data_IF_689161241845
#
_entry.id   IF_689161241845
#
_cell.length_a   1.000
_cell.length_b   1.000
_cell.length_c   1.000
_cell.angle_alpha   90.00
_cell.angle_beta   90.00
_cell.angle_gamma   90.00
#
_symmetry.space_group_name_H-M   'P 1'
#
loop_
_entity.id
_entity.type
_entity.pdbx_description
1 polymer ?
#
# COMPACT_ATOMS: atom_id res chain seq x y z
N UNK A 1 -1.16 30.82 -14.43
CA UNK A 1 -0.30 29.40 -14.48
C UNK A 1 -1.04 28.90 -12.75
N UNK A 2 -1.83 28.26 -13.28
CA UNK A 2 -1.97 26.85 -11.95
C UNK A 2 -1.58 25.63 -12.62
N UNK A 3 -0.83 25.22 -11.63
CA UNK A 3 -0.22 24.05 -11.86
C UNK A 3 -0.92 22.73 -11.31
N UNK A 4 -1.88 22.22 -12.04
CA UNK A 4 -2.30 21.15 -12.11
C UNK A 4 -1.79 19.92 -12.13
N UNK A 5 -0.80 20.12 -11.24
CA UNK A 5 -0.33 18.43 -11.52
C UNK A 5 -0.55 17.13 -10.89
N UNK A 6 -1.85 16.92 -11.02
CA UNK A 6 -2.46 15.73 -10.45
C UNK A 6 -3.81 15.37 -11.60
N UNK A 7 -2.57 14.59 -12.70
CA UNK A 7 -2.89 13.60 -13.23
C UNK A 7 -3.50 12.18 -12.48
N UNK A 8 -4.39 12.08 -11.98
CA UNK A 8 -4.70 11.16 -11.52
C UNK A 8 -4.39 9.51 -12.15
N UNK A 9 -3.29 9.72 -11.71
CA UNK A 9 -2.70 8.12 -11.71
C UNK A 9 -2.94 7.30 -10.79
N UNK A 10 -4.51 6.98 -10.81
CA UNK A 10 -4.67 5.50 -10.35
C UNK A 10 -3.54 4.34 -10.28
N UNK A 11 -3.00 4.53 -9.48
CA UNK A 11 -1.74 3.58 -8.65
C UNK A 11 -2.71 2.41 -8.30
N UNK A 12 -2.96 1.14 -8.79
CA UNK A 12 -3.71 0.24 -8.59
C UNK A 12 -3.20 -0.83 -7.76
N UNK A 13 -1.73 -0.06 -7.65
CA UNK A 13 -0.94 -1.14 -6.57
C UNK A 13 -0.13 -0.11 -5.95
N UNK A 14 0.30 0.23 -4.75
CA UNK A 14 0.92 0.63 -3.73
C UNK A 14 2.55 -0.06 -3.49
N UNK A 15 3.63 0.65 -3.37
CA UNK A 15 5.10 -0.20 -2.85
C UNK A 15 4.27 -0.07 -1.48
N UNK A 16 5.36 -0.73 -0.44
CA UNK A 16 5.63 -0.92 0.37
C UNK A 16 6.12 0.21 1.32
N UNK A 17 6.97 0.64 0.87
CA UNK A 17 7.60 2.19 1.19
C UNK A 17 5.89 3.77 1.12
N UNK A 18 5.39 3.24 -0.29
CA UNK A 18 4.22 4.24 0.02
C UNK A 18 3.04 3.52 0.87
N UNK A 19 2.88 2.52 0.47
CA UNK A 19 1.51 2.45 2.04
C UNK A 19 2.36 2.47 3.30
N UNK A 20 3.54 2.55 4.14
CA UNK A 20 3.99 2.61 5.01
C UNK A 20 3.64 4.13 5.56
N UNK A 21 4.17 5.05 4.32
CA UNK A 21 3.81 6.70 4.17
C UNK A 21 2.18 7.03 4.18
N UNK A 22 1.56 6.63 3.46
CA UNK A 22 0.42 6.75 3.42
C UNK A 22 -0.83 6.72 4.61
N UNK A 23 -0.28 4.87 5.14
CA UNK A 23 -0.85 4.47 6.06
C UNK A 23 -0.37 5.15 7.74
N UNK A 24 0.92 5.69 7.24
CA UNK A 24 1.31 5.76 9.11
C UNK A 24 1.89 4.85 9.82
N UNK A 25 2.25 3.81 9.06
CA UNK A 25 2.69 2.53 9.44
C UNK A 25 4.13 2.19 9.60
N UNK A 26 4.81 2.11 10.80
CA UNK A 26 6.27 1.26 10.40
C UNK A 26 6.44 0.26 9.30
N UNK A 27 7.52 -0.28 8.33
CA UNK A 27 7.64 -1.41 8.26
C UNK A 27 7.59 -2.89 8.69
N UNK A 28 7.89 -2.57 10.27
CA UNK A 28 7.75 -3.71 11.33
C UNK A 28 6.63 -4.08 11.52
N UNK A 29 5.67 -3.49 11.32
CA UNK A 29 3.57 -3.26 11.34
C UNK A 29 3.23 -3.81 10.12
N UNK A 30 3.76 -3.98 9.32
CA UNK A 30 3.36 -3.81 7.94
C UNK A 30 3.99 -5.30 7.47
N UNK A 31 5.24 -5.92 7.57
CA UNK A 31 5.66 -7.68 7.68
C UNK A 31 4.63 -8.04 8.96
N UNK A 32 4.75 -7.56 9.89
CA UNK A 32 3.89 -8.51 10.97
C UNK A 32 2.78 -8.28 10.46
N UNK A 33 1.69 -7.54 10.11
CA UNK A 33 0.29 -8.06 9.28
C UNK A 33 0.35 -8.63 8.14
N UNK A 34 1.37 -9.21 7.27
CA UNK A 34 1.67 -9.76 6.26
C UNK A 34 1.66 -11.19 7.16
N UNK A 35 2.46 -11.57 7.89
CA UNK A 35 3.10 -12.91 8.80
C UNK A 35 2.01 -13.19 9.18
N UNK A 36 0.93 -12.43 9.87
CA UNK A 36 -0.74 -12.59 10.82
C UNK A 36 -1.37 -12.97 9.16
N UNK A 37 -1.32 -12.40 8.19
CA UNK A 37 -2.24 -13.41 6.85
C UNK A 37 -3.35 -12.32 6.91
N UNK A 38 -3.45 -10.81 7.41
CA UNK A 38 -4.13 -10.00 7.42
C UNK A 38 -3.95 -8.78 6.69
N UNK A 39 -2.61 -8.72 5.96
CA UNK A 39 -2.87 -8.28 4.38
C UNK A 39 -2.23 -8.84 3.14
N UNK A 40 -3.31 -9.09 2.31
CA UNK A 40 -2.55 -9.83 1.23
C UNK A 40 -0.84 -8.92 0.57
N UNK A 41 0.10 -9.87 -0.14
CA UNK A 41 0.81 -8.89 -0.42
C UNK A 41 0.99 -9.26 -2.12
N UNK A 42 1.62 -8.66 -3.17
CA UNK A 42 1.96 -9.29 -4.37
C UNK A 42 2.81 -9.10 -4.67
N UNK A 43 3.82 -10.14 -4.74
CA UNK A 43 5.38 -10.36 -5.56
C UNK A 43 5.55 -10.41 -7.05
N UNK A 44 6.55 -9.51 -7.23
CA UNK A 44 6.74 -8.89 -8.46
C UNK A 44 8.47 -8.64 -8.82
N UNK A 45 8.88 -9.78 -9.06
CA UNK A 45 10.23 -10.25 -8.28
C UNK A 45 10.83 -9.58 -7.75
N UNK A 46 11.49 -8.63 -7.53
CA UNK A 46 12.07 -7.82 -6.22
C UNK A 46 11.14 -7.03 -5.39
N UNK A 47 10.23 -6.55 -5.60
CA UNK A 47 9.15 -5.34 -5.78
C UNK A 47 8.08 -6.41 -4.77
N UNK A 48 7.90 -5.67 -3.57
CA UNK A 48 6.08 -6.12 -3.14
C UNK A 48 5.26 -5.04 -3.25
N UNK A 49 4.41 -5.43 -4.07
CA UNK A 49 3.04 -4.26 -3.97
C UNK A 49 2.63 -4.85 -3.34
N UNK A 50 1.21 -4.00 -2.57
CA UNK A 50 0.00 -3.82 -1.97
C UNK A 50 -1.26 -3.79 -3.27
N UNK A 51 -2.40 -4.67 -3.45
CA UNK A 51 -2.82 -3.82 -4.59
C UNK A 51 -4.15 -2.37 -3.35
N UNK A 52 -4.40 -1.65 -4.06
CA UNK A 52 -4.86 -0.78 -3.82
C UNK A 52 -6.55 -0.82 -2.70
N UNK A 53 -7.19 -1.92 -3.53
CA UNK A 53 -8.48 -2.46 -2.61
C UNK A 53 -8.27 -3.28 -1.58
N UNK A 54 -6.64 -3.90 -1.71
CA UNK A 54 -6.53 -4.99 -0.57
C UNK A 54 -6.22 -3.79 0.62
N UNK A 55 -5.52 -2.95 0.50
CA UNK A 55 -5.16 -1.92 1.35
C UNK A 55 -6.10 -1.06 2.08
N UNK A 56 -7.29 -0.74 1.34
CA UNK A 56 -8.55 -0.43 1.73
C UNK A 56 -9.14 -1.43 2.59
N UNK A 57 -9.26 -2.50 2.46
CA UNK A 57 -10.06 -3.15 2.91
C UNK A 57 -9.21 -3.97 4.39
N UNK A 58 -8.00 -3.39 3.98
CA UNK A 58 -7.12 -3.98 4.89
C UNK A 58 -7.20 -2.84 6.35
N UNK A 59 -7.49 -1.67 5.74
CA UNK A 59 -7.74 -0.76 6.45
C UNK A 59 -9.59 -0.24 7.07
N UNK A 60 -10.70 -1.01 7.06
CA UNK A 60 -11.87 -1.29 6.93
C UNK A 60 -11.83 -2.40 8.25
N UNK A 61 -10.46 -3.74 8.30
CA UNK A 61 -10.53 -4.49 9.06
C UNK A 61 -9.49 -3.84 10.07
N UNK A 62 -9.25 -3.09 10.50
CA UNK A 62 -8.73 -2.46 11.97
C UNK A 62 -9.80 -2.21 12.81
#
# INVERSE_FOLDING_TARGET
>A
MIDNKDEIKRRQALSVADFCRDYGISPTTFYAQVKLGKLAILKMGRRTLIAQAEAERWLNSL
#
